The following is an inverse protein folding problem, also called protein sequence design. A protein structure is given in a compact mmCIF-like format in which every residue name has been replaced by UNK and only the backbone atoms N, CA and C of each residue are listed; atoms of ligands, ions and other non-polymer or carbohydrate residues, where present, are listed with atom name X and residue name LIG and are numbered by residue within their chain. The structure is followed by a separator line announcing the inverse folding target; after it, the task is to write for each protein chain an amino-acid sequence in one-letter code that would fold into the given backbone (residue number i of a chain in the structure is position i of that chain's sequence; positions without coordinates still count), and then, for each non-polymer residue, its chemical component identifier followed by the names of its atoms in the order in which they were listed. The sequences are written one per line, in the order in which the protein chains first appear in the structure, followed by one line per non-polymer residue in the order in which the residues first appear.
data_IF_134807222409
#
_entry.id   IF_134807222409
#
_cell.length_a   1.000
_cell.length_b   1.000
_cell.length_c   1.000
_cell.angle_alpha   90.00
_cell.angle_beta   90.00
_cell.angle_gamma   90.00
#
_symmetry.space_group_name_H-M   'P 1'
#
loop_
_entity.id
_entity.type
_entity.pdbx_description
1 polymer ?
#
# COMPACT_ATOMS: atom_id res chain seq x y z
N UNK A 1 20.59 1.09 16.94
CA UNK A 1 18.92 0.45 16.18
C UNK A 1 18.63 1.36 14.93
N UNK A 2 18.99 0.40 14.15
CA UNK A 2 18.23 1.00 12.52
C UNK A 2 16.73 1.65 12.88
N UNK A 3 16.81 2.85 12.48
CA UNK A 3 15.45 3.41 12.14
C UNK A 3 15.41 3.34 10.70
N UNK A 4 14.07 2.48 10.35
CA UNK A 4 13.28 2.69 9.29
C UNK A 4 13.11 3.77 9.15
N UNK A 5 13.45 4.46 7.88
CA UNK A 5 13.15 5.79 6.96
C UNK A 5 11.60 5.98 6.42
N UNK A 6 11.94 4.44 5.22
CA UNK A 6 10.31 4.12 4.50
C UNK A 6 9.12 3.34 5.04
N UNK A 7 8.26 2.79 5.26
CA UNK A 7 7.31 1.84 5.29
C UNK A 7 6.91 1.60 4.08
N UNK A 8 6.72 0.28 3.44
CA UNK A 8 6.00 -0.21 2.46
C UNK A 8 5.28 -1.37 2.83
N UNK A 9 4.09 -1.02 2.87
CA UNK A 9 2.85 -1.97 3.37
C UNK A 9 1.28 -2.11 1.82
N UNK A 10 1.75 -3.29 1.98
CA UNK A 10 1.10 -4.07 1.46
C UNK A 10 -0.38 -4.80 1.74
N UNK A 11 -1.64 -4.25 1.37
CA UNK A 11 -2.74 -4.40 2.58
C UNK A 11 -3.38 -5.43 1.25
N UNK A 12 -4.30 -5.94 2.18
CA UNK A 12 -5.58 -7.09 1.60
C UNK A 12 -5.74 -8.77 1.90
N UNK A 13 -6.59 -9.68 1.36
CA UNK A 13 -6.41 -10.47 2.01
C UNK A 13 -5.99 -11.06 0.62
N UNK A 14 -5.31 -12.18 0.36
CA UNK A 14 -4.57 -12.86 -0.46
C UNK A 14 -5.24 -14.47 -0.77
N UNK A 15 -6.08 -14.32 -0.06
CA UNK A 15 -7.71 -15.55 -0.28
C UNK A 15 -8.70 -15.03 -0.90
N UNK A 16 -8.51 -13.95 -1.22
CA UNK A 16 -9.58 -12.95 -2.22
C UNK A 16 -9.46 -12.83 -3.39
N UNK A 17 -8.51 -13.13 -4.29
CA UNK A 17 -7.90 -13.01 -5.75
C UNK A 17 -7.03 -11.96 -5.92
N UNK A 18 -7.98 -10.61 -6.30
CA UNK A 18 -7.12 -9.65 -6.59
C UNK A 18 -7.26 -8.60 -5.15
N UNK A 19 -7.62 -9.15 -4.51
CA UNK A 19 -7.76 -8.36 -3.30
C UNK A 19 -6.46 -8.70 -2.51
N UNK A 20 -5.68 -9.25 -2.84
CA UNK A 20 -4.26 -10.10 -2.50
C UNK A 20 -3.07 -9.24 -3.29
N UNK A 21 -3.49 -8.08 -4.29
CA UNK A 21 -2.55 -7.31 -4.66
C UNK A 21 -1.75 -6.62 -4.15
N UNK A 22 -1.46 -6.29 -3.00
CA UNK A 22 -0.79 -5.51 -1.96
C UNK A 22 0.18 -6.71 -1.48
N UNK A 23 -0.40 -8.06 -1.36
CA UNK A 23 0.64 -8.66 -0.60
C UNK A 23 1.58 -9.27 -1.55
N UNK A 24 0.65 -9.32 -2.79
CA UNK A 24 1.87 -10.02 -3.92
C UNK A 24 2.87 -9.13 -4.11
N UNK A 25 2.33 -7.72 -4.40
CA UNK A 25 3.93 -6.91 -4.50
C UNK A 25 4.85 -6.91 -3.67
N UNK A 26 4.56 -6.61 -2.46
CA UNK A 26 5.02 -6.73 -0.91
C UNK A 26 6.23 -8.34 -1.44
N UNK A 27 5.75 -9.53 -1.73
CA UNK A 27 6.29 -10.27 -1.97
C UNK A 27 6.98 -10.29 -3.23
N UNK A 28 6.71 -9.50 -4.35
CA UNK A 28 7.72 -9.50 -5.77
C UNK A 28 8.57 -8.35 -5.30
N UNK A 29 8.86 -7.25 -4.16
CA UNK A 29 9.57 -6.32 -3.63
C UNK A 29 10.74 -6.74 -3.00
N UNK A 30 11.08 -8.12 -2.26
CA UNK A 30 11.58 -8.78 -1.58
C UNK A 30 13.30 -8.60 -2.01
N UNK A 31 13.32 -9.40 -3.23
CA UNK A 31 14.38 -9.21 -4.21
C UNK A 31 15.05 -8.00 -3.45
N UNK A 32 14.07 -7.35 -4.76
CA UNK A 32 15.17 -5.88 -4.44
C UNK A 32 15.12 -4.78 -3.20
N UNK A 33 14.59 -5.00 -2.36
CA UNK A 33 14.33 -4.22 -1.34
C UNK A 33 14.36 -4.66 0.05
N UNK A 34 14.56 -5.62 -0.07
CA UNK A 34 14.75 -6.95 1.30
C UNK A 34 15.57 -6.17 2.33
N UNK A 35 16.51 -6.38 1.83
CA UNK A 35 17.81 -6.03 2.70
C UNK A 35 18.24 -4.58 2.53
N UNK A 36 17.47 -3.47 2.30
CA UNK A 36 17.74 -1.83 2.35
C UNK A 36 17.93 -1.99 3.78
N UNK A 37 18.54 -0.74 4.19
CA UNK A 37 18.75 -1.00 5.53
C UNK A 37 17.67 0.47 6.30
N UNK A 38 16.93 1.11 5.26
CA UNK A 38 15.97 2.32 5.63
C UNK A 38 14.70 2.02 5.24
N UNK A 39 14.39 0.86 4.29
CA UNK A 39 13.26 0.29 3.76
C UNK A 39 12.51 -0.87 4.50
N UNK A 40 11.17 -0.49 5.37
CA UNK A 40 10.55 -1.77 5.55
C UNK A 40 9.45 -2.36 4.90
N UNK A 41 9.76 -3.04 4.60
CA UNK A 41 8.62 -4.25 3.58
C UNK A 41 7.39 -4.64 4.82
N UNK A 42 6.48 -4.39 4.44
CA UNK A 42 5.37 -5.13 5.52
C UNK A 42 4.38 -5.40 4.94
N UNK A 43 3.81 -6.61 5.12
CA UNK A 43 2.38 -7.40 4.94
C UNK A 43 1.62 -7.19 5.87
N UNK A 44 0.54 -5.92 5.46
CA UNK A 44 -0.57 -5.73 6.52
C UNK A 44 -1.54 -6.55 6.94
N UNK A 45 -1.65 -7.51 5.84
CA UNK A 45 -3.04 -8.41 5.81
C UNK A 45 -4.51 -7.66 5.44
N UNK A 46 -5.48 -8.04 6.39
CA UNK A 46 -6.13 -6.97 6.91
C UNK A 46 -6.00 -6.24 8.20
N UNK A 47 -6.07 -4.96 7.40
CA UNK A 47 -6.09 -4.42 8.57
C UNK A 47 -6.35 -4.29 9.80
N UNK A 48 -5.96 -4.07 10.72
CA UNK A 48 -5.74 -4.01 12.41
C UNK A 48 -5.17 -2.43 12.95
N UNK A 49 -5.65 -1.87 14.15
CA UNK A 49 -4.87 -1.40 14.68
C UNK A 49 -3.83 -0.93 15.24
N UNK A 50 -2.71 -2.55 15.24
CA UNK A 50 -1.62 -2.60 15.28
C UNK A 50 -0.75 -2.19 14.61
N UNK A 51 -1.40 -1.98 13.87
CA UNK A 51 -0.73 -1.05 12.04
C UNK A 51 -0.10 0.37 12.37
N UNK A 52 -1.32 0.80 13.30
CA UNK A 52 -1.45 2.41 13.73
C UNK A 52 0.35 2.87 14.21
N UNK A 53 1.00 2.17 14.60
CA UNK A 53 2.37 2.16 15.30
C UNK A 53 3.47 2.09 14.30
N UNK A 54 3.18 1.53 13.65
CA UNK A 54 4.01 0.72 12.18
C UNK A 54 3.94 2.17 11.30
N UNK A 55 2.92 2.51 10.97
CA UNK A 55 2.50 4.02 10.38
C UNK A 55 2.97 5.26 10.99
N UNK A 56 2.93 5.52 12.37
CA UNK A 56 3.62 6.26 13.29
C UNK A 56 4.91 6.41 13.21
N UNK A 57 5.38 5.51 12.90
CA UNK A 57 7.22 5.21 12.64
C UNK A 57 7.99 5.83 12.23
N UNK A 58 7.23 6.35 11.18
CA UNK A 58 8.08 6.15 9.66
C UNK A 58 7.82 7.51 9.18
N UNK A 59 8.86 8.66 8.60
CA UNK A 59 8.43 9.77 7.94
C UNK A 59 7.61 9.53 6.67
N UNK A 60 8.13 8.45 5.63
CA UNK A 60 7.50 8.24 4.58
C UNK A 60 6.89 6.77 4.60
N UNK A 61 5.81 6.69 4.05
CA UNK A 61 4.25 5.81 3.60
C UNK A 61 3.86 5.58 1.93
N UNK A 62 4.64 4.47 1.69
CA UNK A 62 3.92 3.95 0.60
C UNK A 62 3.00 2.81 1.07
N UNK A 63 1.65 3.23 0.82
CA UNK A 63 1.01 2.11 0.53
C UNK A 63 0.53 1.53 -0.50
N UNK A 64 0.11 -0.12 -1.15
CA UNK A 64 -0.11 -0.69 -2.27
C UNK A 64 -1.64 -1.40 -1.81
N UNK A 65 -2.67 -1.43 -2.25
CA UNK A 65 -3.93 -1.96 -1.88
C UNK A 65 -4.44 -1.83 -3.58
N UNK A 66 -5.25 -3.10 -3.26
CA UNK A 66 -6.86 -2.95 -4.43
C UNK A 66 -7.79 -1.93 -4.00
N UNK A 67 -8.39 -1.01 -4.70
CA UNK A 67 -9.22 -0.04 -5.00
C UNK A 67 -10.43 0.00 -6.19
N UNK A 68 -11.27 0.52 -5.86
CA UNK A 68 -12.10 0.57 -6.63
C UNK A 68 -12.18 1.85 -7.55
N UNK A 69 -11.66 2.18 -9.13
CA UNK A 69 -11.03 3.10 -9.64
C UNK A 69 -11.75 3.29 -10.78
N UNK A 70 -13.39 3.05 -11.14
CA UNK A 70 -13.77 2.72 -12.10
C UNK A 70 -12.98 3.01 -13.36
N UNK A 71 -11.78 2.08 -13.39
CA UNK A 71 -11.17 1.64 -14.91
C UNK A 71 -11.27 0.04 -15.19
N UNK A 72 -10.37 0.22 -16.24
CA UNK A 72 -10.02 -1.62 -15.96
C UNK A 72 -9.83 -2.39 -15.91
N UNK A 73 -9.70 -3.13 -15.32
CA UNK A 73 -9.16 -4.03 -14.28
C UNK A 73 -7.42 -4.30 -14.24
N UNK A 74 -6.83 -3.76 -13.64
CA UNK A 74 -5.12 -4.33 -13.98
C UNK A 74 -5.09 -2.87 -14.03
N UNK A 75 -5.58 -1.25 -13.95
CA UNK A 75 -5.13 0.30 -13.92
C UNK A 75 -4.47 0.06 -12.84
N UNK A 76 -3.74 0.94 -12.37
CA UNK A 76 -2.85 1.46 -11.76
C UNK A 76 -3.07 2.90 -11.26
N UNK A 77 -3.14 3.05 -10.78
CA UNK A 77 -3.33 4.73 -10.00
C UNK A 77 -2.47 5.79 -8.56
N UNK A 78 -2.09 6.50 -8.72
CA UNK A 78 -0.89 6.78 -7.67
C UNK A 78 -1.59 8.66 -6.81
N UNK A 79 -1.66 8.26 -5.65
CA UNK A 79 -2.10 9.37 -4.89
C UNK A 79 -0.92 9.44 -4.16
N UNK A 80 -0.29 10.77 -4.36
CA UNK A 80 -0.13 11.54 -2.58
C UNK A 80 -0.42 12.51 -2.14
N UNK A 81 0.15 12.28 -0.50
CA UNK A 81 -0.41 13.14 0.36
C UNK A 81 -1.85 13.68 0.00
N UNK A 82 -1.84 14.49 -0.13
CA UNK A 82 -3.63 15.67 -0.08
C UNK A 82 -4.26 14.62 -1.02
N UNK A 83 -3.64 14.32 -2.04
CA UNK A 83 -4.63 13.58 -2.78
C UNK A 83 -4.96 12.15 -2.42
N UNK A 84 -4.12 11.74 -2.02
CA UNK A 84 -4.19 10.05 -0.94
C UNK A 84 -5.21 10.74 0.19
N UNK A 85 -5.22 11.57 0.78
CA UNK A 85 -6.50 11.73 2.08
C UNK A 85 -7.56 11.78 1.18
N UNK A 86 -7.44 12.63 0.18
CA UNK A 86 -8.87 13.09 -0.29
C UNK A 86 -9.63 11.71 -1.53
N UNK A 87 -8.86 11.10 -1.80
CA UNK A 87 -9.46 9.85 -2.00
C UNK A 87 -9.62 8.46 -1.00
N UNK A 88 -8.74 8.86 0.05
CA UNK A 88 -9.62 7.84 0.97
C UNK A 88 -10.53 8.31 1.95
N UNK A 89 -10.55 9.30 1.54
CA UNK A 89 -12.31 10.44 2.44
C UNK A 89 -13.38 9.95 1.82
N UNK A 90 -13.71 9.83 0.64
CA UNK A 90 -14.24 9.24 -0.52
C UNK A 90 -14.46 8.27 -1.01
N UNK A 91 -13.52 7.52 -0.94
CA UNK A 91 -13.78 6.08 -1.17
C UNK A 91 -14.75 5.44 -0.57
N UNK A 92 -15.82 4.11 -1.20
CA UNK A 92 -16.54 3.62 -0.29
C UNK A 92 -15.53 2.77 0.39
N UNK A 93 -15.92 3.00 2.00
CA UNK A 93 -15.76 2.22 2.69
C UNK A 93 -15.69 0.41 3.01
N UNK A 94 -14.68 0.11 2.84
CA UNK A 94 -14.44 -1.80 3.14
C UNK A 94 -15.42 -1.84 4.13
N UNK A 95 -16.10 -3.34 3.90
CA UNK A 95 -16.98 -3.96 5.02
C UNK A 95 -16.09 -4.22 6.07
N UNK A 96 -15.18 -4.00 6.14
CA UNK A 96 -13.91 -4.25 7.19
C UNK A 96 -13.92 -3.19 8.57
N UNK A 97 -14.07 -3.90 9.84
CA UNK A 97 -14.10 -2.60 11.00
C UNK A 97 -12.97 -1.78 10.71
N UNK A 98 -11.73 -1.86 10.46
CA UNK A 98 -10.63 -0.86 10.39
C UNK A 98 -10.43 -1.27 8.97
N UNK A 99 -10.31 0.29 8.07
CA UNK A 99 -9.88 0.82 7.23
C UNK A 99 -8.18 1.53 7.23
N UNK A 100 -8.05 1.66 6.05
CA UNK A 100 -7.15 2.47 6.16
C UNK A 100 -6.75 4.03 6.72
N UNK A 101 -8.04 4.78 5.83
CA UNK A 101 -8.53 5.85 6.26
C UNK A 101 -8.39 6.01 8.33
N UNK A 102 -8.71 5.42 8.84
CA UNK A 102 -8.84 5.33 10.58
C UNK A 102 -7.38 5.34 10.73
N UNK A 103 -6.44 4.64 10.14
CA UNK A 103 -5.12 4.53 10.90
C UNK A 103 -4.70 5.16 10.61
N UNK A 104 -5.22 5.87 9.04
CA UNK A 104 -4.56 7.45 9.03
C UNK A 104 -4.94 8.57 9.99
N UNK A 105 -6.28 8.49 10.19
CA UNK A 105 -6.79 9.75 11.01
C UNK A 105 -6.40 9.51 12.77
N UNK A 106 -6.15 8.34 13.13
CA UNK A 106 -5.22 7.89 14.17
C UNK A 106 -3.89 8.87 13.93
N UNK A 107 -3.30 8.26 13.30
CA UNK A 107 -1.33 8.56 13.31
C UNK A 107 -1.79 10.52 12.88
N UNK A 108 -2.48 10.65 12.34
CA UNK A 108 -2.47 12.67 12.45
C UNK A 108 -3.55 13.39 14.15
N UNK A 109 -4.22 12.48 14.31
CA UNK A 109 -4.68 12.93 15.98
C UNK A 109 -3.43 12.50 16.68
N UNK A 110 -2.31 12.03 16.46
CA UNK A 110 -1.30 11.51 17.22
C UNK A 110 -0.50 12.38 17.29
N UNK A 111 -0.35 13.30 15.73
CA UNK A 111 0.85 14.41 15.26
C UNK A 111 2.10 13.21 14.60
N UNK A 112 1.69 11.75 14.45
CA UNK A 112 2.63 11.44 13.95
C UNK A 112 2.37 10.85 12.01
N UNK A 113 1.49 11.57 11.52
CA UNK A 113 0.96 11.14 10.36
C UNK A 113 2.17 11.51 9.21
N UNK A 114 2.81 10.49 9.02
CA UNK A 114 3.76 10.25 7.85
C UNK A 114 3.85 11.61 7.14
N UNK A 115 4.97 12.59 6.52
CA UNK A 115 5.03 14.07 5.96
C UNK A 115 4.80 13.31 4.59
N UNK A 116 5.32 12.24 3.94
CA UNK A 116 5.31 11.82 2.63
C UNK A 116 4.39 10.75 2.72
N UNK A 117 3.00 10.47 1.75
CA UNK A 117 2.41 9.17 2.15
C UNK A 117 2.09 8.82 0.57
N UNK A 118 2.05 8.04 0.24
CA UNK A 118 1.85 7.29 -1.17
C UNK A 118 0.87 6.58 -1.16
N UNK A 119 -0.73 6.36 -2.02
CA UNK A 119 -1.45 5.08 -2.49
C UNK A 119 -0.98 4.72 -3.80
N UNK A 120 -0.46 3.47 -3.69
CA UNK A 120 -0.45 3.06 -5.21
C UNK A 120 -1.76 1.96 -5.53
N UNK A 121 -2.79 2.62 -5.76
CA UNK A 121 -4.22 1.85 -5.87
C UNK A 121 -4.10 1.31 -7.47
N UNK A 122 -4.91 -0.47 -7.00
CA UNK A 122 -5.10 -1.28 -8.25
C UNK A 122 -6.05 -1.36 -8.21
N UNK A 123 -6.70 -1.38 -9.90
CA UNK A 123 -7.93 -1.80 -9.90
C UNK A 123 -8.24 -3.12 -9.70
N UNK A 124 -9.08 -4.02 -9.42
CA UNK A 124 -9.62 -5.55 -9.34
C UNK A 124 -10.26 -5.75 -10.06
N UNK A 125 -10.03 -7.26 -10.54
CA UNK A 125 -11.71 -7.69 -11.35
C UNK A 125 -12.42 -8.51 -10.92
N UNK A 126 -11.62 -9.41 -9.96
CA UNK A 126 -12.24 -10.68 -9.36
C UNK A 126 -12.22 -10.31 -7.62
N UNK A 127 -13.04 -10.77 -6.89
CA UNK A 127 -12.62 -10.53 -5.31
C UNK A 127 -13.12 -11.53 -4.47
N UNK A 128 -13.49 -12.87 -5.07
CA UNK A 128 -14.03 -13.76 -4.73
C UNK A 128 -12.63 -14.87 -3.90
N UNK A 129 -12.93 -16.07 -3.52
CA UNK A 129 -12.41 -16.95 -3.37
C UNK A 129 -11.27 -17.40 -4.79
N UNK A 130 -9.72 -17.35 -4.14
CA UNK A 130 -8.98 -17.69 -4.87
C UNK A 130 -7.37 -17.03 -3.98
N UNK A 131 -6.74 -17.82 -4.64
CA UNK A 131 -4.90 -17.36 -3.81
C UNK A 131 -4.33 -17.10 -4.68
N UNK A 132 -4.71 -16.46 -6.32
CA UNK A 132 -3.58 -16.21 -7.48
C UNK A 132 -4.07 -15.26 -7.99
N UNK A 133 -3.86 -14.25 -8.07
CA UNK A 133 -3.86 -13.08 -9.73
C UNK A 133 -5.08 -13.06 -10.53
N UNK A 134 -5.77 -12.35 -11.08
CA UNK A 134 -6.13 -12.65 -12.22
C UNK A 134 -5.20 -11.92 -13.24
N UNK A 135 -5.14 -12.55 -14.53
CA UNK A 135 -4.00 -12.36 -15.64
C UNK A 135 -4.29 -10.83 -15.89
N UNK A 136 -5.06 -9.94 -15.52
CA UNK A 136 -5.06 -8.09 -15.66
C UNK A 136 -4.21 -7.58 -14.39
N UNK A 137 -4.71 -8.36 -13.12
CA UNK A 137 -3.65 -7.59 -11.61
C UNK A 137 -2.47 -8.18 -11.98
N UNK A 138 -2.49 -9.33 -11.94
CA UNK A 138 -0.98 -10.08 -12.55
C UNK A 138 0.03 -8.97 -13.33
N UNK A 139 -0.75 -8.75 -14.40
CA UNK A 139 0.25 -8.25 -15.49
C UNK A 139 0.49 -6.50 -14.75
N UNK A 140 0.11 -5.81 -13.40
CA UNK A 140 0.31 -4.49 -12.91
C UNK A 140 1.27 -4.54 -12.11
N UNK A 141 1.64 -6.11 -11.78
CA UNK A 141 3.22 -5.90 -10.67
C UNK A 141 3.86 -5.36 -11.23
N UNK A 142 4.79 -5.53 -12.19
CA UNK A 142 5.80 -4.72 -12.81
C UNK A 142 5.35 -3.01 -13.00
N UNK A 143 4.57 -2.48 -13.30
CA UNK A 143 3.86 -1.31 -13.02
C UNK A 143 3.60 -0.89 -11.50
N UNK A 144 3.26 -1.67 -10.65
CA UNK A 144 3.37 -1.22 -9.09
C UNK A 144 4.88 -1.18 -8.43
N UNK A 145 5.73 -2.42 -8.79
CA UNK A 145 6.92 -2.41 -8.61
C UNK A 145 7.71 -1.19 -9.02
N UNK A 146 8.00 -0.80 -11.00
CA UNK A 146 8.63 0.59 -11.00
C UNK A 146 8.08 1.77 -10.39
N UNK A 147 6.60 1.98 -9.88
CA UNK A 147 6.13 3.14 -9.17
C UNK A 147 6.64 3.45 -8.23
N UNK A 148 6.84 2.25 -7.14
CA UNK A 148 7.53 1.83 -5.42
C UNK A 148 8.87 2.66 -5.78
N UNK A 149 9.57 1.99 -6.92
CA UNK A 149 11.29 2.64 -7.08
C UNK A 149 11.47 4.16 -7.35
N UNK A 150 10.20 4.61 -8.71
CA UNK A 150 10.29 6.05 -8.61
C UNK A 150 9.83 6.65 -7.27
N UNK A 151 9.18 6.67 -6.51
CA UNK A 151 8.91 7.02 -5.40
C UNK A 151 9.96 7.50 -4.34
N UNK A 152 10.81 6.09 -4.39
CA UNK A 152 12.15 6.18 -3.34
C UNK A 152 13.14 6.87 -4.04
N UNK A 153 12.96 7.17 -5.25
CA UNK A 153 14.20 7.76 -6.41
C UNK A 153 13.54 9.70 -5.89
N UNK A 154 12.50 9.62 -6.11
CA UNK A 154 11.87 11.43 -5.87
C UNK A 154 12.26 11.47 -4.31
N UNK A 155 12.12 10.63 -3.57
CA UNK A 155 12.38 11.14 -1.78
C UNK A 155 13.58 10.68 -1.90
N UNK A 156 14.53 10.84 -2.62
CA UNK A 156 15.97 10.82 -2.34
C UNK A 156 16.50 9.61 -1.25
N UNK A 157 15.51 8.21 -1.62
CA UNK A 157 15.72 7.09 -0.42
C UNK A 157 16.95 5.85 -1.17
N UNK A 158 17.97 5.95 -0.62
CA UNK A 158 18.92 5.30 -1.34
C UNK A 158 18.24 3.31 -1.35
N UNK A 159 18.01 2.65 -2.55
CA UNK A 159 17.63 1.50 -2.37
C UNK A 159 19.00 -0.15 -2.33
#
# INVERSE_FOLDING_TARGET
MTQHTVLILGIGNNLLTDEGIGIHAITALIPDLGQAEHIRLLDGGTLSFTLAAEIESVNHLIVIDAAQLNSPPGTVKIFNNDAMDHFLGHSKRSVHEVGLLDLMDIARLTDHLPEQRTLIAVQPEILTWGEQLTPAAASALPTIISAVKKQLQQWSIPL
#
